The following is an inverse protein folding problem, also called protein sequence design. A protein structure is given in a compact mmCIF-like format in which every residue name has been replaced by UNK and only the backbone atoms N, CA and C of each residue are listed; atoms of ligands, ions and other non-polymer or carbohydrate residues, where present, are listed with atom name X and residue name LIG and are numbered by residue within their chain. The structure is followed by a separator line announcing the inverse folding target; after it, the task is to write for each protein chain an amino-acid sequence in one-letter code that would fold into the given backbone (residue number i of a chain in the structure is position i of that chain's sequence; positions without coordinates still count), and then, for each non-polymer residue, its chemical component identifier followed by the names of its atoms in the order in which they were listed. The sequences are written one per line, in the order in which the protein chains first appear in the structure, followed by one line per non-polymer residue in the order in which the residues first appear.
data_IF_019243868641
#
_entry.id   IF_019243868641
#
_cell.length_a   1.000
_cell.length_b   1.000
_cell.length_c   1.000
_cell.angle_alpha   90.00
_cell.angle_beta   90.00
_cell.angle_gamma   90.00
#
_symmetry.space_group_name_H-M   'P 1'
#
loop_
_entity.id
_entity.type
_entity.pdbx_description
1 polymer ?
#
# COMPACT_ATOMS: atom_id res chain seq x y z
N UNK A 1 -2.24 4.78 12.35
CA UNK A 1 -1.06 5.83 12.77
C UNK A 1 0.03 5.15 12.68
N UNK A 2 0.81 5.86 11.94
CA UNK A 2 2.03 6.64 10.98
C UNK A 2 3.42 7.29 11.97
N UNK A 3 4.30 6.56 11.82
CA UNK A 3 5.76 6.64 13.34
C UNK A 3 6.85 6.32 12.22
N UNK A 4 7.92 7.62 12.07
CA UNK A 4 9.26 7.37 11.69
C UNK A 4 10.34 7.32 12.72
N UNK A 5 10.98 5.84 12.57
CA UNK A 5 12.40 6.11 12.93
C UNK A 5 13.49 6.66 12.09
N UNK A 6 13.71 8.05 13.20
CA UNK A 6 14.82 8.41 12.64
C UNK A 6 16.04 8.71 13.17
N UNK A 7 17.19 8.82 12.99
CA UNK A 7 18.49 8.84 13.60
C UNK A 7 19.42 9.69 12.69
N UNK A 8 20.69 10.34 13.65
CA UNK A 8 21.66 11.09 12.70
C UNK A 8 23.33 10.28 12.73
N UNK A 9 23.38 10.31 11.84
CA UNK A 9 25.12 9.51 11.93
C UNK A 9 24.77 8.53 11.75
N UNK A 10 24.79 7.79 13.18
CA UNK A 10 24.78 6.47 13.35
C UNK A 10 23.36 5.59 13.13
N UNK A 11 23.16 4.32 12.60
CA UNK A 11 22.23 3.55 12.61
C UNK A 11 21.81 2.41 13.59
N UNK A 12 22.83 2.94 14.89
CA UNK A 12 22.40 2.28 16.45
C UNK A 12 21.31 3.51 17.13
N UNK A 13 21.52 4.11 17.48
CA UNK A 13 20.47 5.09 18.00
C UNK A 13 19.82 6.13 17.09
N UNK A 14 18.15 5.82 17.85
CA UNK A 14 17.01 6.60 17.08
C UNK A 14 15.89 6.91 18.14
N UNK A 15 15.13 7.94 17.23
CA UNK A 15 13.93 8.46 18.19
C UNK A 15 13.13 8.35 17.06
N UNK A 16 11.14 7.84 17.70
CA UNK A 16 10.32 7.64 16.58
C UNK A 16 9.71 9.20 16.91
N UNK A 17 9.39 9.74 15.78
CA UNK A 17 8.48 10.64 15.48
C UNK A 17 6.63 10.32 15.04
N UNK A 18 6.46 10.63 15.84
CA UNK A 18 4.49 10.42 15.29
C UNK A 18 4.03 11.18 14.49
N UNK A 19 3.09 10.77 13.23
CA UNK A 19 2.87 11.27 12.40
C UNK A 19 1.77 11.82 12.40
N UNK A 20 0.58 12.79 12.26
CA UNK A 20 1.22 14.84 12.25
C UNK A 20 1.88 14.96 13.58
N UNK A 21 3.19 15.89 13.62
CA UNK A 21 3.60 16.04 15.26
C UNK A 21 3.10 17.63 15.07
N UNK A 22 2.91 17.16 16.56
CA UNK A 22 3.52 19.22 16.83
C UNK A 22 4.39 19.61 16.43
N UNK A 23 4.67 21.11 17.31
CA UNK A 23 5.59 21.67 17.24
C UNK A 23 6.61 21.38 18.04
N UNK A 24 5.93 21.15 19.65
CA UNK A 24 6.70 20.67 20.52
C UNK A 24 7.24 19.46 20.45
N UNK A 25 6.97 18.43 20.00
CA UNK A 25 7.05 16.81 19.70
C UNK A 25 8.38 17.44 18.60
N UNK A 26 8.40 17.99 17.02
CA UNK A 26 9.45 18.24 16.78
C UNK A 26 10.67 18.78 17.34
N UNK A 27 10.42 19.42 18.33
CA UNK A 27 11.46 20.17 19.10
C UNK A 27 11.99 18.98 20.14
N UNK A 28 11.38 18.67 20.71
CA UNK A 28 11.95 17.11 21.02
C UNK A 28 12.92 16.39 20.70
N UNK A 29 11.85 15.82 19.34
CA UNK A 29 12.83 14.61 18.70
C UNK A 29 13.96 15.42 18.29
N UNK A 30 14.07 16.52 17.70
CA UNK A 30 15.39 17.19 17.39
C UNK A 30 16.14 17.55 18.43
N UNK A 31 16.13 18.06 19.43
CA UNK A 31 16.81 17.86 20.56
C UNK A 31 17.71 16.50 21.24
N UNK A 32 16.46 15.43 20.68
CA UNK A 32 17.30 14.10 21.16
C UNK A 32 17.76 13.95 20.16
N UNK A 33 17.99 14.35 18.78
CA UNK A 33 18.68 13.71 17.39
C UNK A 33 20.37 14.77 17.84
N UNK A 34 20.05 15.68 18.23
CA UNK A 34 20.80 16.62 18.57
C UNK A 34 22.19 16.11 19.62
N UNK A 35 21.46 15.42 20.43
CA UNK A 35 22.83 14.30 21.00
C UNK A 35 23.17 13.33 20.47
N UNK A 36 22.69 12.89 19.63
CA UNK A 36 23.53 11.62 18.71
C UNK A 36 24.83 12.58 17.97
N UNK A 37 24.08 13.23 17.51
CA UNK A 37 25.16 14.13 16.15
C UNK A 37 24.56 15.93 15.72
N UNK A 38 25.27 16.76 15.91
CA UNK A 38 24.76 17.83 15.73
C UNK A 38 24.92 18.22 14.16
N UNK A 39 25.17 17.10 13.25
CA UNK A 39 25.45 16.99 11.86
C UNK A 39 23.99 17.12 11.39
N UNK A 40 23.12 17.61 11.12
CA UNK A 40 21.76 17.74 10.86
C UNK A 40 21.57 17.20 9.39
N UNK A 41 22.29 17.65 8.67
CA UNK A 41 22.46 16.78 7.09
C UNK A 41 22.47 15.19 6.84
N UNK A 42 22.53 14.74 7.95
CA UNK A 42 23.30 13.68 8.19
C UNK A 42 21.57 12.48 8.33
N UNK A 43 20.36 13.57 8.88
CA UNK A 43 19.57 13.29 9.72
C UNK A 43 18.63 12.46 8.86
N UNK A 44 18.41 10.71 8.79
CA UNK A 44 17.62 9.93 7.69
C UNK A 44 16.08 9.52 8.71
N UNK A 45 15.58 8.50 7.66
CA UNK A 45 14.53 7.99 8.55
C UNK A 45 15.36 6.18 8.00
N UNK A 46 15.29 5.59 8.75
CA UNK A 46 15.95 4.52 9.06
C UNK A 46 14.87 3.27 8.94
N UNK A 47 13.61 3.79 9.44
CA UNK A 47 12.22 2.69 9.61
C UNK A 47 10.94 3.58 9.75
N UNK A 48 9.62 3.09 9.14
CA UNK A 48 8.58 3.23 10.03
C UNK A 48 7.94 2.47 10.20
N UNK A 49 6.55 2.97 11.62
CA UNK A 49 5.68 1.85 11.46
C UNK A 49 4.04 2.50 11.09
N UNK A 50 3.80 1.17 10.37
CA UNK A 50 2.57 1.76 9.87
C UNK A 50 1.70 0.62 9.69
N UNK A 51 0.01 0.50 9.44
CA UNK A 51 -0.62 -0.65 9.31
C UNK A 51 -0.71 -1.15 7.42
N UNK A 52 -0.09 0.43 6.56
CA UNK A 52 0.94 -0.27 5.76
C UNK A 52 1.91 -0.49 5.58
N UNK A 53 2.31 -1.58 5.79
CA UNK A 53 3.49 -2.59 5.95
C UNK A 53 4.71 -2.25 5.11
N UNK A 54 4.51 -1.66 4.23
CA UNK A 54 5.47 -1.48 2.72
C UNK A 54 6.11 -0.19 3.05
N UNK A 55 5.06 0.10 3.90
CA UNK A 55 5.51 2.00 3.29
C UNK A 55 6.20 2.83 3.51
N UNK A 56 7.30 2.26 4.66
CA UNK A 56 8.37 2.58 5.35
C UNK A 56 9.74 2.43 4.01
N UNK A 57 9.56 1.41 3.37
CA UNK A 57 10.66 1.54 1.56
C UNK A 57 10.45 2.95 0.81
N UNK A 58 9.38 3.17 0.93
CA UNK A 58 8.93 4.57 -0.10
C UNK A 58 9.78 5.89 0.85
N UNK A 59 9.48 5.97 2.23
CA UNK A 59 9.58 7.21 2.90
C UNK A 59 10.79 7.16 3.09
N UNK A 60 11.61 6.13 3.08
CA UNK A 60 12.86 6.23 3.55
C UNK A 60 14.24 6.98 3.04
N UNK A 61 14.03 7.21 1.77
CA UNK A 61 14.65 8.49 0.82
C UNK A 61 14.26 10.09 1.09
N UNK A 62 13.28 10.14 2.08
CA UNK A 62 12.77 11.62 1.86
C UNK A 62 13.55 12.51 3.15
N UNK A 63 14.06 13.49 2.90
CA UNK A 63 14.72 14.14 3.60
C UNK A 63 14.41 15.15 4.43
N UNK A 64 13.91 14.76 5.45
CA UNK A 64 13.04 15.16 6.26
C UNK A 64 13.19 16.71 6.98
N UNK A 65 14.31 17.38 6.21
CA UNK A 65 14.96 18.69 6.66
C UNK A 65 14.61 19.45 5.46
N UNK A 66 14.23 18.60 4.28
CA UNK A 66 14.22 19.84 3.22
C UNK A 66 12.89 20.28 3.24
N UNK A 67 12.46 21.32 2.68
CA UNK A 67 11.32 22.25 2.63
C UNK A 67 10.45 21.60 1.92
N UNK A 68 9.02 21.72 2.91
CA UNK A 68 8.03 20.86 2.23
C UNK A 68 7.79 19.43 2.76
N UNK A 69 9.24 18.73 2.76
CA UNK A 69 8.90 17.30 3.12
C UNK A 69 8.46 16.57 4.18
N UNK A 70 8.27 17.52 4.93
CA UNK A 70 7.66 17.14 6.62
C UNK A 70 5.73 17.32 6.70
N UNK A 71 5.66 18.10 5.76
CA UNK A 71 4.07 18.33 4.91
C UNK A 71 3.86 17.38 4.11
N UNK A 72 4.34 16.80 3.50
CA UNK A 72 4.27 15.75 2.41
C UNK A 72 3.97 14.11 3.58
N UNK A 73 4.73 14.03 4.64
CA UNK A 73 4.92 12.95 5.43
C UNK A 73 3.68 13.21 6.08
N UNK A 74 3.08 14.02 6.78
CA UNK A 74 2.27 13.92 7.50
C UNK A 74 0.56 13.87 6.25
N UNK A 75 0.76 14.14 5.40
CA UNK A 75 0.13 14.04 4.04
C UNK A 75 -0.55 12.99 4.28
N UNK A 76 0.74 11.83 4.08
CA UNK A 76 0.72 10.41 3.94
C UNK A 76 -0.01 9.95 5.37
N UNK A 77 0.70 10.45 6.82
CA UNK A 77 0.38 10.11 7.49
C UNK A 77 -1.57 10.02 7.68
N UNK A 78 -1.83 11.34 7.19
CA UNK A 78 -3.15 11.64 7.11
C UNK A 78 -4.25 10.26 6.25
N UNK A 79 -3.37 10.39 5.13
CA UNK A 79 -4.02 8.89 3.88
C UNK A 79 -4.26 7.84 4.85
N UNK A 80 -2.83 7.08 5.14
CA UNK A 80 -2.73 6.27 5.94
C UNK A 80 -4.15 6.06 7.49
N UNK A 81 -3.89 6.77 8.05
CA UNK A 81 -5.53 7.13 9.59
C UNK A 81 -6.75 6.80 8.28
N UNK A 82 -6.79 7.13 8.07
CA UNK A 82 -8.22 6.78 7.15
C UNK A 82 -8.69 5.73 6.49
N UNK A 83 -7.47 4.64 6.27
CA UNK A 83 -7.51 3.46 5.58
C UNK A 83 -7.87 2.54 6.76
N UNK A 84 -8.65 1.69 6.38
CA UNK A 84 -9.43 0.59 7.34
C UNK A 84 -8.71 -0.64 6.50
N UNK A 85 -9.07 -2.14 7.08
CA UNK A 85 -7.80 -3.48 7.01
C UNK A 85 -7.66 -3.33 5.50
N UNK A 86 -8.57 -3.32 4.93
CA UNK A 86 -8.87 -4.13 2.95
C UNK A 86 -8.18 -2.80 2.63
N UNK A 87 -8.50 -1.23 3.12
CA UNK A 87 -8.05 -0.38 2.05
C UNK A 87 -6.50 0.11 2.57
N UNK A 88 -5.64 -0.52 3.61
CA UNK A 88 -4.66 -0.50 3.73
C UNK A 88 -3.58 -1.36 2.79
N UNK A 89 -4.08 -2.86 2.59
CA UNK A 89 -3.95 -3.70 1.59
C UNK A 89 -3.85 -3.45 0.35
N UNK A 90 -4.94 -2.76 -0.23
CA UNK A 90 -5.03 -1.69 -1.37
C UNK A 90 -3.94 -0.96 -1.59
N UNK A 91 -3.64 -0.19 -1.15
CA UNK A 91 -2.80 1.01 -0.78
C UNK A 91 -1.40 0.30 -0.58
N UNK A 92 -1.24 -0.75 0.22
CA UNK A 92 0.34 -1.72 0.15
C UNK A 92 -0.10 -2.13 -1.63
N UNK A 93 -0.34 -2.88 -2.12
CA UNK A 93 -0.23 -3.31 -3.31
C UNK A 93 -0.43 -1.82 -4.67
N UNK A 94 -0.66 -0.93 -4.35
CA UNK A 94 -1.05 -0.10 -5.47
C UNK A 94 0.29 0.77 -5.34
N UNK A 95 1.34 0.60 -4.02
CA UNK A 95 2.29 1.29 -4.19
C UNK A 95 3.53 0.34 -4.89
N UNK A 96 3.02 -1.28 -4.85
CA UNK A 96 4.30 -1.92 -5.45
C UNK A 96 3.68 -2.39 -6.78
N UNK A 97 2.84 -2.02 -7.32
CA UNK A 97 2.35 -1.84 -8.69
C UNK A 97 3.12 -1.02 -9.40
N UNK A 98 3.10 0.16 -8.54
CA UNK A 98 3.63 1.37 -9.30
C UNK A 98 5.06 1.75 -9.36
N UNK A 99 5.39 2.28 -10.07
CA UNK A 99 7.19 2.92 -10.15
C UNK A 99 7.20 4.39 -8.99
N UNK A 100 7.38 3.95 -8.23
CA UNK A 100 7.26 5.23 -6.88
C UNK A 100 8.72 5.60 -6.89
N UNK A 101 8.88 6.46 -6.98
CA UNK A 101 9.88 7.75 -7.05
C UNK A 101 10.35 8.83 -6.00
N UNK A 102 9.13 9.14 -5.31
CA UNK A 102 9.20 10.02 -4.21
C UNK A 102 7.76 10.12 -3.44
N UNK A 103 7.76 10.87 -2.12
CA UNK A 103 6.61 11.28 -1.14
C UNK A 103 5.00 11.76 -2.47
N UNK A 104 5.60 12.66 -3.39
CA UNK A 104 4.42 13.35 -4.06
C UNK A 104 3.66 11.95 -4.90
N UNK A 105 4.43 10.94 -5.44
CA UNK A 105 3.67 9.38 -6.18
C UNK A 105 2.96 8.45 -4.80
N UNK A 106 3.46 8.46 -3.72
CA UNK A 106 3.24 7.74 -2.68
C UNK A 106 1.97 8.65 -2.20
N UNK A 107 1.62 10.31 -2.35
CA UNK A 107 0.34 10.75 -2.27
C UNK A 107 -0.63 10.38 -3.66
N UNK A 108 -0.06 10.87 -3.99
CA UNK A 108 -1.01 10.37 -5.46
C UNK A 108 -1.74 9.27 -5.54
N UNK A 109 -0.75 7.90 -5.40
CA UNK A 109 -1.64 6.80 -5.21
C UNK A 109 -2.36 6.72 -4.12
N UNK A 110 -2.28 7.34 -2.70
CA UNK A 110 -3.16 7.00 -1.72
C UNK A 110 -4.49 7.67 -2.27
N UNK A 111 -4.52 9.48 -2.74
CA UNK A 111 -5.57 9.55 -3.16
C UNK A 111 -6.18 9.28 -3.96
N UNK A 112 -5.78 8.47 -4.62
CA UNK A 112 -6.50 7.67 -5.93
C UNK A 112 -6.85 6.16 -5.58
N UNK A 113 -6.87 5.70 -4.83
CA UNK A 113 -7.24 4.26 -4.53
C UNK A 113 -8.40 3.52 -5.03
N UNK A 114 -9.46 4.38 -5.69
CA UNK A 114 -10.67 3.96 -6.39
C UNK A 114 -10.19 3.47 -8.06
N UNK A 115 -9.03 4.06 -8.83
CA UNK A 115 -8.73 3.84 -9.79
C UNK A 115 -7.95 2.17 -9.08
N UNK A 116 -7.93 1.57 -8.44
CA UNK A 116 -7.71 0.08 -8.22
C UNK A 116 -8.08 -1.02 -7.91
N UNK A 117 -8.20 -1.83 -8.36
CA UNK A 117 -9.42 -3.26 -7.18
C UNK A 117 -8.33 -3.53 -6.45
N UNK A 118 -8.37 -4.38 -5.75
CA UNK A 118 -8.56 -5.08 -4.41
C UNK A 118 -8.96 -6.86 -4.78
N UNK A 119 -8.30 -7.63 -4.70
CA UNK A 119 -8.69 -9.21 -5.02
C UNK A 119 -8.38 -10.07 -3.86
N UNK A 120 -9.27 -9.89 -2.79
CA UNK A 120 -8.45 -10.29 -1.13
C UNK A 120 -8.08 -12.02 -1.58
N UNK A 121 -7.35 -12.38 -0.71
CA UNK A 121 -6.87 -13.98 -0.35
C UNK A 121 -6.53 -14.40 -2.24
N UNK A 122 -6.00 -13.44 -2.86
CA UNK A 122 -5.18 -14.00 -4.04
C UNK A 122 -3.55 -13.64 -4.06
N UNK A 123 -2.54 -14.57 -3.46
CA UNK A 123 -1.31 -13.96 -3.02
C UNK A 123 -0.48 -14.83 -3.63
N UNK A 124 -0.61 -15.80 -4.84
CA UNK A 124 -0.04 -15.98 -5.76
C UNK A 124 -0.32 -16.47 -7.39
N UNK A 125 0.42 -16.87 -8.38
CA UNK A 125 -0.35 -16.63 -9.55
C UNK A 125 -1.35 -18.29 -10.07
N UNK A 126 -1.10 -19.29 -9.15
CA UNK A 126 -2.20 -20.32 -8.76
C UNK A 126 -3.33 -19.81 -8.00
N UNK A 127 -3.20 -19.27 -6.76
CA UNK A 127 -4.57 -18.56 -6.67
C UNK A 127 -4.91 -17.79 -7.29
N UNK A 128 -4.57 -16.87 -8.45
CA UNK A 128 -4.77 -15.43 -8.79
C UNK A 128 -5.54 -16.40 -10.51
N UNK A 129 -4.70 -17.32 -10.75
CA UNK A 129 -6.14 -18.28 -12.01
C UNK A 129 -7.09 -19.07 -11.60
N UNK A 130 -6.99 -19.73 -10.36
CA UNK A 130 -8.24 -19.96 -10.01
C UNK A 130 -9.17 -18.91 -9.85
N UNK A 131 -8.78 -18.06 -9.13
CA UNK A 131 -9.79 -17.09 -9.18
C UNK A 131 -10.57 -16.30 -10.70
N UNK A 132 -9.75 -16.40 -11.51
CA UNK A 132 -10.32 -16.12 -12.75
C UNK A 132 -11.22 -17.15 -13.47
N UNK A 133 -10.95 -18.17 -13.20
CA UNK A 133 -11.63 -19.61 -14.10
C UNK A 133 -12.65 -19.57 -13.33
N UNK A 134 -12.75 -19.34 -12.07
CA UNK A 134 -13.99 -19.34 -11.27
C UNK A 134 -15.17 -18.43 -11.29
N UNK A 135 -14.56 -17.44 -11.21
CA UNK A 135 -15.32 -16.09 -11.59
C UNK A 135 -15.81 -15.81 -12.70
N UNK A 136 -15.43 -16.44 -13.68
CA UNK A 136 -15.74 -16.17 -14.61
C UNK A 136 -15.52 -15.17 -15.99
N UNK A 137 -14.16 -14.78 -14.97
CA UNK A 137 -13.51 -13.37 -15.61
C UNK A 137 -12.56 -14.10 -17.28
N UNK A 138 -12.36 -15.18 -16.39
CA UNK A 138 -11.58 -16.16 -17.92
C UNK A 138 -11.93 -17.47 -17.75
N UNK A 139 -13.50 -17.17 -18.67
CA UNK A 139 -14.63 -19.06 -19.25
C UNK A 139 -13.40 -19.71 -19.49
N UNK A 140 -13.65 -21.03 -19.07
CA UNK A 140 -13.02 -22.54 -20.15
C UNK A 140 -14.53 -23.59 -19.48
N UNK A 141 -14.55 -24.34 -20.20
CA UNK A 141 -15.80 -25.64 -20.19
C UNK A 141 -15.40 -26.22 -19.23
N UNK A 142 -16.37 -26.49 -18.32
CA UNK A 142 -16.24 -27.03 -16.72
C UNK A 142 -15.59 -28.57 -17.06
N UNK A 143 -15.31 -29.48 -17.96
CA UNK A 143 -14.70 -30.15 -18.67
C UNK A 143 -13.07 -30.45 -18.76
N UNK A 144 -12.86 -29.58 -19.12
CA UNK A 144 -11.48 -28.76 -18.53
C UNK A 144 -10.88 -28.10 -17.68
N UNK A 145 -11.71 -27.63 -16.92
CA UNK A 145 -11.20 -27.28 -15.70
C UNK A 145 -10.08 -27.53 -14.65
N UNK A 146 -10.71 -29.89 -14.87
CA UNK A 146 -9.50 -30.61 -14.22
C UNK A 146 -7.97 -30.64 -14.54
N UNK A 147 -8.18 -30.16 -15.83
CA UNK A 147 -6.77 -30.45 -15.96
C UNK A 147 -6.05 -28.76 -16.12
N UNK A 148 -6.18 -27.93 -16.27
CA UNK A 148 -5.68 -26.56 -16.50
C UNK A 148 -4.61 -26.82 -15.79
N UNK A 149 -4.02 -25.95 -15.96
CA UNK A 149 -2.68 -25.03 -15.21
C UNK A 149 -2.86 -23.98 -14.49
N UNK A 150 -3.59 -23.68 -13.78
CA UNK A 150 -4.06 -22.60 -13.00
C UNK A 150 -2.80 -21.63 -12.39
N UNK A 151 -1.41 -21.84 -12.48
CA UNK A 151 -0.47 -20.94 -11.98
C UNK A 151 0.00 -20.57 -13.59
N UNK A 152 -0.14 -20.91 -14.52
CA UNK A 152 0.13 -20.88 -16.01
C UNK A 152 -1.07 -19.76 -16.40
N UNK A 153 -1.97 -20.12 -15.41
CA UNK A 153 -2.93 -18.66 -16.63
C UNK A 153 -2.88 -17.74 -15.49
N UNK A 154 -2.63 -17.79 -14.11
CA UNK A 154 -2.29 -16.56 -13.59
C UNK A 154 -1.01 -15.96 -13.93
N UNK A 155 0.07 -16.64 -13.98
CA UNK A 155 0.95 -16.01 -14.72
C UNK A 155 0.88 -14.83 -15.79
N UNK A 156 0.25 -15.53 -17.38
CA UNK A 156 -0.30 -14.76 -18.16
C UNK A 156 -0.91 -14.04 -17.98
N UNK A 157 -2.14 -13.87 -17.02
CA UNK A 157 -2.87 -12.88 -16.75
C UNK A 157 -1.57 -11.71 -15.79
N UNK A 158 -1.24 -11.81 -14.77
CA UNK A 158 -0.30 -10.70 -14.19
C UNK A 158 0.91 -10.41 -15.24
N UNK A 159 1.07 -11.07 -15.77
CA UNK A 159 2.08 -10.37 -17.36
C UNK A 159 1.61 -9.52 -18.25
N UNK A 160 0.06 -10.02 -18.60
CA UNK A 160 -0.78 -8.74 -19.55
C UNK A 160 -1.19 -7.58 -18.87
N UNK A 161 -1.42 -7.44 -17.14
CA UNK A 161 -2.49 -6.53 -17.04
C UNK A 161 -1.39 -6.04 -15.78
N UNK A 162 -0.44 -6.45 -15.30
CA UNK A 162 0.64 -6.04 -14.15
C UNK A 162 0.00 -6.48 -12.52
N UNK A 163 0.16 -5.16 -12.17
CA UNK A 163 -0.33 -5.23 -10.65
C UNK A 163 0.97 -5.79 -9.59
N UNK A 164 0.13 -6.40 -8.24
CA UNK A 164 1.29 -6.45 -7.37
C UNK A 164 0.48 -7.51 -6.59
N UNK A 165 0.75 -8.93 -6.22
CA UNK A 165 0.51 -9.39 -4.64
C UNK A 165 1.15 -8.79 -3.93
N UNK A 166 -0.06 -8.74 -2.13
CA UNK A 166 0.40 -8.66 -0.94
C UNK A 166 0.09 -9.54 0.00
N UNK A 167 0.46 -9.49 1.09
CA UNK A 167 -0.04 -10.49 1.97
C UNK A 167 -1.40 -10.65 2.42
N UNK A 168 -2.27 -10.02 2.11
CA UNK A 168 -3.15 -10.06 1.84
C UNK A 168 -4.63 -10.27 0.48
N UNK A 169 -3.88 -10.12 -0.81
CA UNK A 169 -4.44 -10.07 -1.96
C UNK A 169 -3.66 -9.84 -3.09
N UNK A 170 -4.18 -9.45 -4.51
CA UNK A 170 -4.13 -9.43 -5.43
C UNK A 170 -4.37 -7.53 -5.92
N UNK A 171 -3.41 -6.80 -5.95
CA UNK A 171 -4.15 -5.37 -6.54
C UNK A 171 -3.81 -5.09 -7.66
N UNK A 172 -4.25 -4.17 -8.47
CA UNK A 172 -3.91 -3.60 -10.47
C UNK A 172 -4.94 -3.06 -10.16
N UNK A 173 -4.03 -2.05 -11.47
CA UNK A 173 -5.14 -0.54 -11.80
C UNK A 173 -6.79 -1.54 -12.50
N UNK A 174 -7.28 -0.35 -12.10
CA UNK A 174 -9.13 -0.42 -12.93
C UNK A 174 -8.75 -0.63 -14.07
N UNK A 175 -7.70 0.61 -15.27
CA UNK A 175 -7.49 0.40 -16.71
C UNK A 175 -6.81 -0.81 -16.69
N UNK A 176 -6.16 -1.34 -16.38
CA UNK A 176 -5.21 -2.86 -16.60
C UNK A 176 -6.33 -3.82 -16.11
N UNK A 177 -7.71 -3.77 -15.54
CA UNK A 177 -8.33 -5.00 -15.52
C UNK A 177 -9.10 -5.27 -16.53
N UNK A 178 -10.02 -6.00 -17.08
CA UNK A 178 -10.92 -6.82 -17.55
C UNK A 178 -12.23 -6.25 -17.17
N UNK A 179 -13.22 -5.84 -17.94
CA UNK A 179 -14.74 -5.58 -17.38
C UNK A 179 -15.20 -6.31 -16.42
N UNK A 180 -15.08 -7.77 -16.62
CA UNK A 180 -16.29 -8.92 -15.98
C UNK A 180 -15.29 -8.56 -14.68
N UNK A 181 -14.23 -8.30 -14.33
CA UNK A 181 -13.66 -8.41 -13.27
C UNK A 181 -14.08 -7.23 -11.99
N UNK A 182 -13.83 -6.23 -12.97
CA UNK A 182 -14.42 -4.85 -12.28
C UNK A 182 -15.62 -4.84 -11.75
N UNK A 183 -17.04 -5.63 -12.61
CA UNK A 183 -18.49 -5.72 -11.90
C UNK A 183 -18.47 -6.69 -11.17
N UNK A 184 -17.61 -7.86 -10.70
CA UNK A 184 -17.01 -8.44 -9.55
C UNK A 184 -16.87 -7.45 -8.15
N UNK A 185 -15.82 -7.33 -8.54
CA UNK A 185 -15.43 -6.75 -7.28
C UNK A 185 -16.11 -5.48 -6.82
N UNK A 186 -16.64 -4.90 -7.57
CA UNK A 186 -17.68 -4.05 -7.11
C UNK A 186 -19.08 -4.33 -6.49
N UNK A 187 -19.59 -5.26 -7.43
CA UNK A 187 -20.81 -6.66 -7.05
C UNK A 187 -20.27 -6.78 -5.32
N UNK A 188 -19.09 -6.84 -5.02
CA UNK A 188 -18.69 -7.58 -3.85
C UNK A 188 -18.89 -6.50 -2.96
N UNK A 189 -17.95 -5.03 -2.89
CA UNK A 189 -18.07 -3.85 -2.51
C UNK A 189 -19.78 -3.05 -1.96
N UNK A 190 -20.77 -3.66 -2.53
CA UNK A 190 -22.13 -3.01 -2.82
C UNK A 190 -22.54 -3.76 -1.60
N UNK A 191 -22.33 -5.14 -1.83
CA UNK A 191 -22.99 -6.18 -0.76
C UNK A 191 -22.26 -6.22 0.22
N UNK A 192 -21.54 -5.62 0.85
CA UNK A 192 -20.51 -5.39 2.11
C UNK A 192 -21.09 -4.28 2.53
N UNK A 193 -21.32 -3.02 2.14
CA UNK A 193 -22.26 -2.08 2.57
C UNK A 193 -23.47 -1.74 2.64
N UNK A 194 -24.16 -2.28 2.57
CA UNK A 194 -25.93 -3.11 2.04
C UNK A 194 -25.89 -3.80 3.72
N UNK A 195 -24.97 -4.90 4.14
CA UNK A 195 -25.02 -5.65 4.94
C UNK A 195 -24.61 -4.76 6.45
N UNK A 196 -23.82 -3.87 6.10
CA UNK A 196 -23.66 -2.60 7.21
C UNK A 196 -24.97 -2.11 7.91
N UNK A 197 -26.23 -1.53 7.15
CA UNK A 197 -26.97 -1.08 7.71
C UNK A 197 -27.82 -1.46 8.03
N UNK A 198 -28.19 -2.70 8.68
CA UNK A 198 -29.20 -3.62 8.87
C UNK A 198 -28.59 -3.59 10.36
N UNK A 199 -29.16 -2.65 11.42
CA UNK A 199 -29.01 -3.04 12.87
C UNK A 199 -29.67 -2.11 13.42
N UNK A 200 -30.46 -1.19 13.61
CA UNK A 200 -31.15 -0.09 14.13
C UNK A 200 -32.75 -0.46 14.86
#
# INVERSE_FOLDING_TARGET
MLKLHLTRADDYEGVYLQLPPTPAEIGEVWSWLDEISTDVSSTRIVGAISDVRNIGRYLKNADVNAPGQMKKLNRIAEITDTLDRDGCRLFEGALDAESVNGLDDVITIGERLEQYLYIPHVTTDRELGIFLVNSGVMPFDENVQPYLDYARVGIEYYANHGGAYTAGGYVLRRDSAEQALQDIVDARINRQELGGMEMG
#
